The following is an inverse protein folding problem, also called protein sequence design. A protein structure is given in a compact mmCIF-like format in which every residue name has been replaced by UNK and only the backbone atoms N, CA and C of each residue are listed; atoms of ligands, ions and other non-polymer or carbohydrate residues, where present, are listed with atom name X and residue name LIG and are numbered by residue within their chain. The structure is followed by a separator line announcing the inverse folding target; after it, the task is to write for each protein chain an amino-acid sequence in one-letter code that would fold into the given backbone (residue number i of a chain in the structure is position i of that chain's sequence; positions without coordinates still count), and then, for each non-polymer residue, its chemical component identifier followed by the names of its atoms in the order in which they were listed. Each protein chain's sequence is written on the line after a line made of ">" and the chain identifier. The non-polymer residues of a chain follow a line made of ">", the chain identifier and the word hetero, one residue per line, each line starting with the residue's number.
data_IF_308028423296
#
_entry.id   IF_308028423296
#
_cell.length_a   1.000
_cell.length_b   1.000
_cell.length_c   1.000
_cell.angle_alpha   90.00
_cell.angle_beta   90.00
_cell.angle_gamma   90.00
#
_symmetry.space_group_name_H-M   'P 1'
#
loop_
_entity.id
_entity.type
_entity.pdbx_description
1 polymer ?
#
# COMPACT_ATOMS: atom_id res chain seq x y z
N UNK A 1 -14.33 -44.88 8.77
CA UNK A 1 -14.29 -42.78 8.61
C UNK A 1 -13.04 -42.68 8.35
N UNK A 2 -12.46 -42.43 7.56
CA UNK A 2 -10.92 -41.79 7.60
C UNK A 2 -11.08 -39.95 7.33
N UNK A 3 -10.82 -38.89 8.08
CA UNK A 3 -10.50 -37.74 8.50
C UNK A 3 -9.43 -37.54 6.94
N UNK A 4 -9.55 -36.89 6.19
CA UNK A 4 -8.55 -36.34 5.67
C UNK A 4 -8.67 -35.06 6.18
N UNK A 5 -7.25 -34.50 6.91
CA UNK A 5 -6.80 -33.57 7.28
C UNK A 5 -6.51 -32.48 6.14
N UNK A 6 -7.71 -31.44 5.62
CA UNK A 6 -7.27 -30.44 5.43
C UNK A 6 -6.22 -29.53 5.56
N UNK A 7 -5.24 -29.63 5.43
CA UNK A 7 -4.00 -28.26 5.56
C UNK A 7 -4.96 -27.21 4.89
N UNK A 8 -5.11 -26.60 5.86
CA UNK A 8 -5.14 -25.21 5.53
C UNK A 8 -3.89 -24.29 5.81
N UNK A 9 -3.46 -24.70 3.93
CA UNK A 9 -2.04 -24.17 3.29
C UNK A 9 -2.26 -22.72 3.63
N UNK A 10 -1.81 -21.87 5.01
CA UNK A 10 -1.64 -20.57 5.27
C UNK A 10 -0.59 -20.20 4.17
N UNK A 11 -0.85 -18.89 3.49
CA UNK A 11 -0.28 -18.55 2.81
C UNK A 11 1.34 -18.33 3.14
N UNK A 12 1.90 -19.10 2.86
CA UNK A 12 3.98 -19.10 3.31
C UNK A 12 3.86 -17.62 2.95
N UNK A 13 4.39 -16.66 3.48
CA UNK A 13 5.11 -15.05 3.32
C UNK A 13 4.41 -14.21 2.82
N UNK A 14 4.17 -12.96 3.34
CA UNK A 14 4.12 -12.07 2.29
C UNK A 14 5.33 -11.99 1.55
N UNK A 15 5.01 -12.40 0.19
CA UNK A 15 6.28 -11.71 -0.76
C UNK A 15 6.16 -10.51 -1.17
N UNK A 16 7.42 -9.87 -0.73
CA UNK A 16 7.47 -8.57 -1.13
C UNK A 16 7.62 -8.06 -2.21
N UNK A 17 6.41 -7.88 -2.77
CA UNK A 17 6.36 -7.25 -4.17
C UNK A 17 6.40 -5.68 -3.87
N UNK A 18 7.54 -5.01 -4.20
CA UNK A 18 8.00 -3.79 -3.85
C UNK A 18 7.08 -2.78 -3.95
N UNK A 19 6.24 -2.56 -4.71
CA UNK A 19 5.15 -2.33 -4.59
C UNK A 19 3.60 -2.84 -4.38
N UNK A 20 3.13 -2.11 -3.52
CA UNK A 20 1.86 -2.86 -2.88
C UNK A 20 0.78 -2.95 -3.91
N UNK A 21 0.10 -3.39 -4.46
CA UNK A 21 -0.63 -3.74 -5.98
C UNK A 21 -1.88 -3.41 -5.18
N UNK A 22 -2.75 -3.53 -4.47
CA UNK A 22 -3.64 -3.08 -3.80
C UNK A 22 -4.38 -1.58 -3.60
N UNK A 23 -3.43 -1.16 -3.47
CA UNK A 23 -3.13 0.32 -3.05
C UNK A 23 -2.55 1.26 -4.63
N UNK A 24 -1.92 0.44 -5.41
CA UNK A 24 -1.39 0.89 -6.47
C UNK A 24 -2.90 1.02 -7.25
N UNK A 25 -3.40 -0.01 -7.63
CA UNK A 25 -4.63 -0.06 -8.18
C UNK A 25 -6.24 0.67 -7.79
N UNK A 26 -6.59 0.93 -6.87
CA UNK A 26 -6.77 2.21 -5.83
C UNK A 26 -6.47 3.18 -5.88
N UNK A 27 -5.34 3.97 -6.64
CA UNK A 27 -5.04 4.79 -6.67
C UNK A 27 -5.36 5.32 -8.04
N UNK A 28 -5.22 4.61 -8.59
CA UNK A 28 -5.67 4.82 -10.21
C UNK A 28 -7.07 5.01 -10.55
N UNK A 29 -7.84 4.22 -9.72
CA UNK A 29 -9.05 4.51 -9.78
C UNK A 29 -9.40 5.97 -9.08
N UNK A 30 -9.18 6.19 -8.23
CA UNK A 30 -8.89 7.39 -7.59
C UNK A 30 -8.66 8.55 -8.66
N UNK A 31 -7.26 8.09 -9.13
CA UNK A 31 -7.13 8.99 -10.37
C UNK A 31 -7.69 9.14 -11.71
N UNK A 32 -8.52 7.89 -11.93
CA UNK A 32 -9.09 8.47 -13.33
C UNK A 32 -10.80 9.07 -12.83
N UNK A 33 -11.29 9.47 -11.58
CA UNK A 33 -12.00 9.82 -10.98
C UNK A 33 -12.05 11.71 -10.75
N UNK A 34 -10.96 11.84 -9.84
CA UNK A 34 -10.80 13.07 -8.99
C UNK A 34 -9.55 13.54 -9.78
N UNK A 35 -8.31 12.96 -10.41
CA UNK A 35 -6.86 13.64 -10.71
C UNK A 35 -6.39 13.84 -9.58
N UNK A 36 -6.69 12.76 -8.47
CA UNK A 36 -5.74 12.88 -7.94
C UNK A 36 -5.89 11.66 -6.81
N UNK A 37 -5.18 11.11 -5.67
CA UNK A 37 -5.94 10.09 -4.43
C UNK A 37 -6.83 10.51 -3.54
N UNK A 38 -7.49 9.68 -3.14
CA UNK A 38 -8.23 10.48 -2.34
C UNK A 38 -7.52 10.14 -0.74
N UNK A 39 -8.37 11.09 0.44
CA UNK A 39 -7.73 10.99 1.28
C UNK A 39 -8.14 9.86 2.26
N UNK A 40 -8.91 8.83 2.14
CA UNK A 40 -9.52 7.86 2.62
C UNK A 40 -7.88 6.60 1.91
N UNK A 41 -7.95 6.73 0.79
CA UNK A 41 -6.38 5.95 0.43
C UNK A 41 -5.15 6.13 1.05
N UNK A 42 -5.33 7.79 1.63
CA UNK A 42 -3.70 7.75 2.17
C UNK A 42 -4.10 7.11 3.59
N UNK A 43 -5.07 7.91 4.34
CA UNK A 43 -5.66 7.16 5.78
C UNK A 43 -5.24 5.47 5.70
N UNK A 44 -5.83 4.56 5.11
CA UNK A 44 -5.62 3.20 4.66
C UNK A 44 -4.58 2.90 4.82
N UNK A 45 -3.40 3.54 3.85
CA UNK A 45 -2.33 2.90 3.65
C UNK A 45 -0.91 3.23 4.99
N UNK A 46 -1.55 4.69 5.43
CA UNK A 46 -1.07 5.29 7.07
C UNK A 46 -1.94 4.06 8.23
N UNK A 47 -2.76 3.11 8.03
CA UNK A 47 -3.09 2.29 9.11
C UNK A 47 -2.68 0.87 8.63
N UNK A 48 -2.07 0.64 7.16
CA UNK A 48 -1.92 -0.74 7.18
C UNK A 48 -0.50 -0.46 7.59
N UNK A 49 0.29 0.09 7.28
CA UNK A 49 1.79 0.71 7.85
C UNK A 49 1.96 0.67 9.16
N UNK A 50 1.59 1.37 9.80
CA UNK A 50 1.73 1.70 11.14
C UNK A 50 1.03 1.33 12.23
N UNK A 51 -0.14 1.17 12.14
CA UNK A 51 -1.06 0.25 13.33
C UNK A 51 -1.09 -1.30 13.05
N UNK A 52 -1.39 -1.75 11.93
CA UNK A 52 -1.98 -3.43 11.56
C UNK A 52 -0.51 -3.67 11.23
N UNK A 53 0.68 -2.98 11.01
CA UNK A 53 2.06 -3.55 10.41
C UNK A 53 1.83 -4.68 9.24
N UNK A 54 0.45 -4.63 8.29
CA UNK A 54 0.56 -5.04 7.11
C UNK A 54 1.23 -5.17 6.15
N UNK A 55 1.58 -3.80 5.71
CA UNK A 55 2.39 -3.13 4.86
C UNK A 55 3.91 -2.77 5.56
N UNK A 56 5.09 -3.04 4.81
CA UNK A 56 6.14 -2.48 5.28
C UNK A 56 6.33 -1.30 5.24
N UNK A 57 7.30 -0.12 6.04
CA UNK A 57 7.40 0.61 5.38
C UNK A 57 8.46 0.82 4.11
N UNK A 58 8.89 0.14 3.31
CA UNK A 58 9.21 0.08 2.24
C UNK A 58 8.48 -0.12 1.25
N UNK A 59 7.55 -1.13 1.15
CA UNK A 59 6.93 -1.41 0.06
C UNK A 59 5.78 0.07 0.08
N UNK A 60 5.57 0.73 1.44
CA UNK A 60 4.67 1.75 1.13
C UNK A 60 5.42 3.29 0.41
N UNK A 61 6.18 3.42 0.65
CA UNK A 61 7.38 4.04 -0.16
C UNK A 61 7.33 3.98 -1.59
N UNK A 62 7.59 2.45 -1.56
CA UNK A 62 7.59 2.00 -3.52
C UNK A 62 6.26 2.69 -4.28
N UNK A 63 5.29 1.72 -3.19
CA UNK A 63 3.96 1.95 -3.33
C UNK A 63 3.66 3.68 -3.86
N UNK A 64 3.79 5.07 -3.25
CA UNK A 64 3.81 6.19 -3.00
C UNK A 64 4.56 6.50 -4.77
N UNK A 65 5.82 6.00 -4.44
CA UNK A 65 6.61 6.20 -5.73
C UNK A 65 5.63 6.14 -7.12
N UNK A 66 5.38 4.57 -7.15
CA UNK A 66 4.98 4.30 -8.13
C UNK A 66 3.24 4.66 -8.61
N UNK A 67 2.78 5.22 -7.42
CA UNK A 67 1.83 6.43 -7.88
C UNK A 67 1.95 7.81 -8.66
N UNK A 68 2.92 8.37 -8.04
CA UNK A 68 3.51 9.60 -8.06
C UNK A 68 3.87 9.53 -9.71
N UNK A 69 4.48 8.50 -10.05
CA UNK A 69 5.18 8.23 -11.27
C UNK A 69 3.73 8.39 -12.69
N UNK A 70 2.81 7.34 -11.98
CA UNK A 70 1.77 7.03 -12.68
C UNK A 70 0.57 8.13 -12.64
N UNK A 71 0.60 9.04 -11.58
CA UNK A 71 0.16 10.46 -11.94
C UNK A 71 0.53 11.28 -12.48
N UNK A 72 2.12 11.21 -13.11
CA UNK A 72 2.90 12.44 -13.68
C UNK A 72 2.98 13.54 -12.68
N UNK A 73 1.93 13.60 -11.64
CA UNK A 73 1.68 14.83 -10.49
C UNK A 73 2.98 14.79 -9.45
N UNK A 74 2.52 15.26 -8.44
CA UNK A 74 3.85 15.48 -7.66
C UNK A 74 2.89 16.53 -6.13
N UNK A 75 1.93 15.64 -5.46
CA UNK A 75 1.34 16.59 -4.54
C UNK A 75 2.12 16.50 -3.04
N UNK A 76 1.86 17.78 -2.17
CA UNK A 76 2.57 18.02 -1.03
C UNK A 76 1.50 17.03 -0.35
N UNK A 77 0.89 16.19 -0.03
CA UNK A 77 0.42 15.60 0.70
C UNK A 77 0.53 13.70 0.08
N UNK A 78 1.37 13.26 -1.20
CA UNK A 78 2.19 12.53 -1.08
C UNK A 78 3.89 12.54 -0.69
N UNK A 79 4.53 13.68 -0.47
CA UNK A 79 5.09 14.07 -0.23
C UNK A 79 5.41 14.01 1.21
N UNK A 80 4.40 14.21 1.95
CA UNK A 80 4.48 14.37 3.32
C UNK A 80 4.07 12.76 4.02
N UNK A 81 3.60 11.96 3.31
CA UNK A 81 3.17 10.39 3.33
C UNK A 81 4.95 10.20 3.33
N UNK A 82 5.80 10.48 2.11
CA UNK A 82 7.26 9.58 1.88
C UNK A 82 7.78 10.38 3.05
N UNK A 83 8.27 11.21 3.53
CA UNK A 83 8.73 12.17 4.91
C UNK A 83 8.13 11.13 5.76
N UNK A 84 6.93 11.07 6.37
CA UNK A 84 6.43 10.08 7.30
C UNK A 84 6.82 8.54 7.25
N UNK A 85 7.10 8.24 6.36
CA UNK A 85 7.45 6.73 6.08
C UNK A 85 8.79 6.54 6.30
N UNK A 86 9.96 7.66 5.60
CA UNK A 86 11.25 7.59 5.86
C UNK A 86 11.69 7.51 6.73
N UNK A 87 10.83 8.56 7.52
CA UNK A 87 11.20 8.55 9.30
C UNK A 87 11.17 7.36 10.11
N UNK A 88 12.34 7.18 11.05
CA UNK A 88 12.63 6.31 12.11
C UNK A 88 11.79 6.19 12.64
N UNK A 89 11.16 6.80 13.89
CA UNK A 89 10.05 6.98 14.91
C UNK A 89 9.92 5.94 15.54
#
# INVERSE_FOLDING_TARGET
>A
MQITRISLNQPSTPQFKAVNQKYFEWAKKDFSIGGSVSTEWMHRLRFDVFLFKEISKKDAIDTVNAVKKHMNKTTECLEDMLKLFKNPN
#
